data_IF_273655219831
#
_entry.id   IF_273655219831
#
_cell.length_a   1.000
_cell.length_b   1.000
_cell.length_c   1.000
_cell.angle_alpha   90.00
_cell.angle_beta   90.00
_cell.angle_gamma   90.00
#
_symmetry.space_group_name_H-M   'P 1'
#
loop_
_entity.id
_entity.type
_entity.pdbx_description
1 polymer ?
#
# COMPACT_ATOMS: atom_id res chain seq x y z
N UNK A 1 14.50 -2.49 17.85
CA UNK A 1 14.27 -0.95 17.42
C UNK A 1 12.43 -0.85 18.11
N UNK A 2 13.04 0.83 19.05
CA UNK A 2 11.42 0.85 19.31
C UNK A 2 10.75 1.46 18.30
N UNK A 3 9.48 1.50 17.81
CA UNK A 3 9.21 2.27 16.26
C UNK A 3 8.66 3.35 16.66
N UNK A 4 8.06 3.38 18.20
CA UNK A 4 7.37 4.87 18.77
C UNK A 4 5.79 4.40 18.02
N UNK A 5 5.26 3.32 17.56
CA UNK A 5 3.93 3.12 17.08
C UNK A 5 3.09 2.79 18.39
N UNK A 6 3.68 2.50 19.31
CA UNK A 6 2.52 1.45 19.98
C UNK A 6 0.93 2.70 20.17
N UNK A 7 0.22 2.04 20.59
CA UNK A 7 -1.21 3.04 20.34
C UNK A 7 -1.69 3.55 19.52
N UNK A 8 -1.05 3.55 18.38
CA UNK A 8 -1.42 4.41 16.56
C UNK A 8 -2.26 3.27 16.18
N UNK A 9 -3.39 4.27 15.43
CA UNK A 9 -4.04 3.00 15.04
C UNK A 9 -4.02 3.31 13.06
N UNK A 10 -3.84 2.21 12.45
CA UNK A 10 -3.73 2.04 11.38
C UNK A 10 -5.02 1.91 10.29
N UNK A 11 -5.46 2.56 8.83
CA UNK A 11 -6.04 1.60 8.30
C UNK A 11 -5.54 1.12 6.89
N UNK A 12 -5.27 -0.36 6.88
CA UNK A 12 -4.43 -0.99 5.79
C UNK A 12 -5.27 -1.52 4.74
N UNK A 13 -5.46 -1.02 3.64
CA UNK A 13 -6.10 -1.66 2.46
C UNK A 13 -5.84 -2.37 1.81
N UNK A 14 -6.25 -3.41 0.89
CA UNK A 14 -6.02 -4.61 0.18
C UNK A 14 -5.13 -5.80 1.08
N UNK A 15 -5.77 -5.82 2.38
CA UNK A 15 -5.10 -6.13 3.70
C UNK A 15 -5.43 -7.91 3.93
N UNK A 16 -6.12 -8.23 2.82
CA UNK A 16 -6.51 -9.85 2.88
C UNK A 16 -5.38 -10.84 2.82
N UNK A 17 -4.50 -10.38 1.79
CA UNK A 17 -3.24 -11.20 1.62
C UNK A 17 -1.97 -10.46 1.18
N UNK A 18 -1.33 -11.19 0.76
CA UNK A 18 0.42 -10.61 0.13
C UNK A 18 1.01 -9.33 0.98
N UNK A 19 1.20 -8.55 0.50
CA UNK A 19 1.76 -7.75 0.86
C UNK A 19 1.32 -6.44 1.80
N UNK A 20 0.11 -6.38 1.68
CA UNK A 20 -0.96 -5.69 2.31
C UNK A 20 -1.42 -6.20 4.06
N UNK A 21 -1.46 -7.74 3.72
CA UNK A 21 -1.56 -8.11 5.37
C UNK A 21 -0.36 -8.41 5.81
N UNK A 22 1.05 -8.28 4.90
CA UNK A 22 2.22 -8.68 5.92
C UNK A 22 2.28 -7.38 6.62
N UNK A 23 1.98 -6.07 5.73
CA UNK A 23 1.89 -4.71 6.82
C UNK A 23 1.11 -4.40 7.70
N UNK A 24 0.10 -5.35 8.01
CA UNK A 24 -0.73 -5.13 8.45
C UNK A 24 -0.55 -6.27 9.98
N UNK A 25 0.60 -7.07 9.93
CA UNK A 25 0.99 -7.86 10.86
C UNK A 25 2.36 -7.22 11.66
N UNK A 26 2.97 -6.64 10.36
CA UNK A 26 4.15 -5.90 11.18
C UNK A 26 3.94 -4.64 11.83
N UNK A 27 2.41 -3.79 11.52
CA UNK A 27 2.06 -2.79 12.16
C UNK A 27 1.87 -3.37 13.53
N UNK A 28 0.46 -4.26 13.42
CA UNK A 28 0.18 -4.96 14.70
C UNK A 28 1.12 -5.31 16.00
N UNK A 29 2.58 -5.93 15.72
CA UNK A 29 3.36 -6.66 16.09
C UNK A 29 4.12 -4.74 16.74
N UNK A 30 3.87 -4.28 16.55
CA UNK A 30 4.96 -2.92 16.96
C UNK A 30 3.27 -2.18 17.65
N UNK A 31 2.35 -2.60 18.31
CA UNK A 31 1.57 -1.96 19.21
C UNK A 31 0.19 -1.54 18.63
N UNK A 32 0.20 -1.08 17.17
CA UNK A 32 -0.83 -0.28 16.41
C UNK A 32 -2.31 -1.25 16.15
N UNK A 33 -2.91 -0.44 16.53
CA UNK A 33 -4.33 -1.14 16.30
C UNK A 33 -4.98 -0.67 14.78
N UNK A 34 -5.35 -2.04 14.33
CA UNK A 34 -5.08 -2.03 13.03
C UNK A 34 -6.47 -2.35 12.26
N UNK A 35 -7.02 -1.33 11.31
CA UNK A 35 -8.28 -2.17 10.42
C UNK A 35 -7.62 -2.27 9.16
N UNK A 36 -8.68 -3.64 9.23
CA UNK A 36 -7.98 -4.70 7.58
C UNK A 36 -9.04 -4.22 6.83
N UNK A 37 -8.97 -4.21 5.83
CA UNK A 37 -10.15 -3.94 4.82
C UNK A 37 -9.59 -4.53 3.48
N UNK A 38 -10.41 -5.44 3.31
CA UNK A 38 -10.27 -5.80 1.30
C UNK A 38 -12.13 -6.32 1.23
N UNK A 39 -11.96 -6.56 -0.15
CA UNK A 39 -13.57 -7.21 -0.97
C UNK A 39 -13.69 -8.42 -0.44
N UNK A 40 -13.36 -9.39 0.48
CA UNK A 40 -13.89 -10.26 1.27
C UNK A 40 -13.47 -10.47 2.63
N UNK A 41 -15.02 -10.64 3.67
CA UNK A 41 -14.85 -10.91 4.52
C UNK A 41 -14.19 -11.98 5.02
N UNK A 42 -14.94 -13.33 4.51
CA UNK A 42 -13.96 -14.46 4.65
C UNK A 42 -12.66 -14.30 4.43
N UNK A 43 -12.10 -13.85 3.43
CA UNK A 43 -10.60 -13.86 3.62
C UNK A 43 -9.80 -13.03 4.61
N UNK A 44 -10.68 -11.86 5.25
CA UNK A 44 -10.41 -10.92 6.26
C UNK A 44 -10.98 -11.68 7.55
N UNK A 45 -11.60 -12.71 7.53
CA UNK A 45 -11.71 -13.71 8.95
C UNK A 45 -10.25 -14.52 9.14
N UNK A 46 -10.30 -15.19 8.20
CA UNK A 46 -8.77 -15.73 7.77
C UNK A 46 -7.68 -14.62 8.66
N UNK A 47 -7.35 -13.56 7.81
CA UNK A 47 -6.60 -13.11 7.70
C UNK A 47 -6.41 -12.17 9.54
N UNK A 48 -7.08 -12.07 10.00
CA UNK A 48 -7.67 -11.65 11.35
C UNK A 48 -6.65 -12.47 12.40
N UNK A 49 -6.74 -13.79 12.44
CA UNK A 49 -6.19 -15.23 12.88
C UNK A 49 -4.69 -14.84 12.78
N UNK A 50 -4.52 -14.10 11.73
CA UNK A 50 -2.62 -14.15 11.85
C UNK A 50 -1.92 -12.91 12.52
N UNK A 51 -2.79 -11.97 13.23
CA UNK A 51 -2.37 -10.29 13.43
C UNK A 51 -2.68 -10.94 14.70
N UNK A 52 -1.68 -10.13 15.53
CA UNK A 52 -1.34 -10.05 17.57
C UNK A 52 -2.73 -8.64 17.66
N UNK A 53 -3.33 -8.69 18.95
CA UNK A 53 -4.51 -7.48 19.46
C UNK A 53 -5.41 -7.77 19.24
N UNK A 54 -6.04 -6.65 18.75
CA UNK A 54 -7.74 -6.67 18.46
C UNK A 54 -7.58 -6.20 17.37
N UNK A 55 -7.44 -6.55 15.95
CA UNK A 55 -7.80 -6.19 14.83
C UNK A 55 -8.99 -5.75 14.55
N UNK A 56 -9.10 -4.84 13.70
CA UNK A 56 -10.88 -4.56 13.01
C UNK A 56 -11.09 -5.13 11.38
N UNK A 57 -12.00 -5.41 11.32
CA UNK A 57 -11.99 -5.45 9.23
C UNK A 57 -13.39 -4.62 8.93
N UNK A 58 -12.94 -4.32 7.50
CA UNK A 58 -14.43 -3.79 6.86
C UNK A 58 -14.19 -3.97 5.39
N UNK A 59 -15.05 -4.17 4.72
CA UNK A 59 -15.47 -4.69 3.92
C UNK A 59 -15.69 -3.50 2.51
N UNK A 60 -14.75 -3.14 1.33
CA UNK A 60 -14.72 -2.57 0.77
C UNK A 60 -14.24 -2.87 -0.57
N UNK A 61 -15.03 -2.11 -1.81
CA UNK A 61 -14.85 -2.30 -3.28
C UNK A 61 -13.61 -0.96 -3.38
N UNK A 62 -12.68 -1.00 -3.39
CA UNK A 62 -11.91 0.21 -3.84
C UNK A 62 -11.68 0.64 -5.16
N UNK A 63 -12.10 -0.21 -6.21
CA UNK A 63 -13.23 0.71 -7.51
C UNK A 63 -14.80 1.50 -7.57
N UNK A 64 -15.04 1.51 -6.48
CA UNK A 64 -16.29 2.03 -6.04
C UNK A 64 -16.49 3.19 -5.16
N UNK A 65 -16.16 4.45 -5.61
CA UNK A 65 -16.20 5.38 -4.32
C UNK A 65 -17.23 5.32 -3.01
N UNK A 66 -18.10 5.11 -3.60
CA UNK A 66 -19.55 5.06 -2.30
C UNK A 66 -19.18 3.61 -1.47
N UNK A 67 -18.54 2.83 -1.88
CA UNK A 67 -17.87 1.58 -1.36
C UNK A 67 -16.89 2.32 -0.05
N UNK A 68 -15.84 3.06 -0.86
CA UNK A 68 -14.72 3.47 -0.02
C UNK A 68 -15.16 4.69 0.77
N UNK A 69 -16.44 5.52 1.37
CA UNK A 69 -16.64 6.49 1.67
C UNK A 69 -17.27 5.56 3.12
N UNK A 70 -18.40 4.42 2.90
CA UNK A 70 -18.88 4.22 3.74
C UNK A 70 -17.72 2.92 4.88
N UNK A 71 -16.93 2.59 4.03
CA UNK A 71 -15.72 2.08 4.38
C UNK A 71 -14.70 3.07 5.56
N UNK A 72 -14.69 4.15 5.11
CA UNK A 72 -13.71 5.67 5.92
C UNK A 72 -14.92 5.74 6.99
N UNK A 73 -16.27 5.84 7.01
CA UNK A 73 -16.83 6.25 8.23
C UNK A 73 -16.69 5.03 9.31
N UNK A 74 -16.99 3.48 9.02
CA UNK A 74 -17.12 2.64 9.86
C UNK A 74 -16.01 2.33 10.82
N UNK A 75 -14.32 2.94 9.69
CA UNK A 75 -13.38 2.68 10.34
C UNK A 75 -12.89 3.59 11.12
N UNK A 76 -13.56 5.08 10.48
CA UNK A 76 -13.26 6.06 11.38
C UNK A 76 -14.20 6.24 13.11
N UNK A 77 -15.07 5.72 12.89
CA UNK A 77 -16.02 5.42 14.38
C UNK A 77 -15.52 4.47 14.88
N UNK A 78 -14.98 3.50 14.66
CA UNK A 78 -14.45 2.04 15.23
C UNK A 78 -12.98 2.62 16.02
N UNK A 79 -12.27 3.26 15.39
CA UNK A 79 -10.65 3.72 15.31
C UNK A 79 -10.92 4.76 16.44
N UNK A 80 -11.88 5.93 16.08
CA UNK A 80 -11.79 7.13 16.85
C UNK A 80 -11.11 7.94 15.67
N UNK A 81 -10.09 7.53 15.26
CA UNK A 81 -9.32 8.22 14.71
C UNK A 81 -8.64 7.60 13.80
N UNK A 82 -7.77 7.56 12.82
CA UNK A 82 -6.79 7.03 12.15
C UNK A 82 -5.46 7.71 11.99
N UNK A 83 -4.20 7.31 12.22
CA UNK A 83 -2.85 7.98 12.48
C UNK A 83 -2.39 7.70 11.27
N UNK A 84 -2.30 6.31 10.30
CA UNK A 84 -1.44 5.90 9.52
C UNK A 84 -2.44 5.17 8.67
N UNK A 85 -2.62 5.80 7.34
CA UNK A 85 -2.90 5.27 6.19
C UNK A 85 -1.58 4.51 5.25
N UNK A 86 -2.20 3.00 4.91
CA UNK A 86 -1.18 2.40 4.30
C UNK A 86 -2.09 1.72 3.04
N UNK A 87 -2.67 2.91 1.87
CA UNK A 87 -3.25 2.31 0.78
C UNK A 87 -2.45 1.63 -0.28
N UNK A 88 -2.90 0.17 0.04
CA UNK A 88 -2.78 -0.63 -1.53
C UNK A 88 -3.96 -1.63 -1.76
N UNK A 89 -3.80 -1.68 -3.02
CA UNK A 89 -4.93 -2.41 -3.78
C UNK A 89 -4.63 -3.42 -4.53
N UNK A 90 -5.24 -4.28 -5.31
CA UNK A 90 -4.87 -5.74 -6.17
C UNK A 90 -4.32 -4.43 -7.30
N UNK A 91 -3.98 -5.39 -8.19
CA UNK A 91 -3.22 -5.01 -9.37
C UNK A 91 -5.07 -5.14 -10.41
N UNK A 92 -4.83 -4.49 -11.36
CA UNK A 92 -5.96 -4.78 -12.66
C UNK A 92 -5.41 -5.90 -13.38
N UNK A 93 -6.36 -6.05 -14.12
CA UNK A 93 -5.50 -7.81 -15.07
C UNK A 93 -4.40 -6.59 -15.77
N UNK A 94 -3.54 -7.60 -16.08
CA UNK A 94 -2.19 -7.98 -17.05
C UNK A 94 -2.40 -7.47 -18.33
N UNK A 95 -1.58 -6.04 -19.11
CA UNK A 95 -1.91 -6.34 -20.31
C UNK A 95 -0.67 -5.54 -21.00
N UNK A 96 -0.65 -5.09 -22.52
CA UNK A 96 0.16 -4.79 -22.86
C UNK A 96 -0.68 -3.64 -23.71
N UNK A 97 -0.03 -2.58 -24.79
CA UNK A 97 -0.41 -1.58 -25.43
C UNK A 97 -1.45 -1.86 -26.28
N UNK A 98 -1.50 -3.29 -26.63
CA UNK A 98 -2.31 -3.72 -27.88
C UNK A 98 -3.58 -4.44 -27.76
N UNK A 99 -3.39 -5.06 -26.48
CA UNK A 99 -4.39 -5.73 -25.73
C UNK A 99 -5.16 -5.02 -24.08
N UNK A 100 -5.03 -4.08 -24.20
CA UNK A 100 -5.84 -3.34 -23.51
C UNK A 100 -6.93 -2.45 -23.77
N UNK A 101 -7.96 -2.20 -22.99
CA UNK A 101 -8.89 -1.55 -23.46
C UNK A 101 -9.45 -0.43 -22.39
N UNK A 102 -9.90 0.66 -22.85
CA UNK A 102 -10.05 1.84 -22.18
C UNK A 102 -10.75 1.69 -21.02
N UNK A 103 -11.49 0.63 -20.44
CA UNK A 103 -12.26 0.07 -19.68
C UNK A 103 -11.34 -0.50 -18.30
N UNK A 104 -10.37 -1.02 -19.03
CA UNK A 104 -9.31 -1.55 -18.23
C UNK A 104 -8.51 -0.62 -17.23
N UNK A 105 -8.13 0.81 -18.32
CA UNK A 105 -7.71 1.16 -17.83
C UNK A 105 -8.03 2.86 -16.89
N UNK A 106 -9.61 2.55 -17.13
CA UNK A 106 -10.77 3.32 -16.27
C UNK A 106 -10.45 2.66 -14.65
N UNK A 107 -10.49 1.03 -14.76
CA UNK A 107 -10.52 0.75 -13.65
C UNK A 107 -9.29 0.57 -13.31
N UNK A 108 -8.20 0.44 -13.22
CA UNK A 108 -6.91 1.04 -12.93
C UNK A 108 -6.08 2.24 -12.76
N UNK A 109 -7.02 3.05 -12.89
CA UNK A 109 -7.22 4.46 -12.27
C UNK A 109 -8.15 4.46 -11.04
N UNK A 110 -9.31 4.16 -11.02
CA UNK A 110 -10.15 3.73 -9.78
C UNK A 110 -9.42 3.15 -8.72
N UNK A 111 -8.83 1.76 -8.95
CA UNK A 111 -8.29 0.99 -8.19
C UNK A 111 -7.34 1.66 -7.24
N UNK A 112 -6.19 2.13 -8.49
CA UNK A 112 -4.81 2.04 -7.91
C UNK A 112 -4.47 3.56 -7.95
N UNK A 113 -5.37 4.67 -8.32
CA UNK A 113 -5.13 5.84 -8.25
C UNK A 113 -6.49 6.94 -7.26
N UNK A 114 -7.42 6.71 -8.29
CA UNK A 114 -8.14 7.23 -7.22
C UNK A 114 -9.13 6.90 -5.96
N UNK A 115 -8.59 5.72 -5.94
CA UNK A 115 -8.71 5.19 -4.51
C UNK A 115 -8.10 5.72 -3.17
N UNK A 116 -6.86 5.73 -3.45
CA UNK A 116 -5.85 6.55 -2.67
C UNK A 116 -5.95 7.74 -2.58
N UNK A 117 -6.14 8.86 -3.69
CA UNK A 117 -6.69 9.63 -3.65
C UNK A 117 -7.67 10.01 -2.01
N UNK A 118 -9.10 8.99 -2.83
CA UNK A 118 -9.92 9.46 -1.77
C UNK A 118 -9.57 9.93 0.08
N UNK A 119 -9.29 8.12 -0.29
CA UNK A 119 -8.37 8.03 1.23
C UNK A 119 -7.84 9.20 1.96
N UNK A 120 -6.71 9.31 1.25
CA UNK A 120 -5.49 10.77 1.82
C UNK A 120 -6.87 11.97 2.09
N UNK A 121 -7.51 12.20 1.05
CA UNK A 121 -8.66 13.50 0.90
C UNK A 121 -9.52 13.56 2.57
N UNK A 122 -10.06 12.29 2.80
CA UNK A 122 -10.99 11.86 3.87
C UNK A 122 -10.12 11.52 5.37
N UNK A 123 -8.50 11.81 4.92
CA UNK A 123 -7.87 11.27 6.50
C UNK A 123 -6.84 12.34 7.10
N UNK A 124 -6.36 12.59 5.56
CA UNK A 124 -5.10 13.74 6.22
C UNK A 124 -5.60 14.84 6.94
N UNK A 125 -6.45 15.44 6.84
CA UNK A 125 -6.85 16.58 7.49
C UNK A 125 -7.07 16.28 8.89
N UNK A 126 -7.71 15.31 9.33
CA UNK A 126 -7.53 14.98 10.96
C UNK A 126 -6.24 14.62 11.22
N UNK A 127 -5.30 14.05 10.56
CA UNK A 127 -4.12 13.86 11.08
C UNK A 127 -3.27 15.41 10.96
N UNK A 128 -3.41 16.20 10.30
CA UNK A 128 -2.79 17.68 10.23
C UNK A 128 -3.07 18.51 11.26
N UNK A 129 -4.47 18.46 11.72
CA UNK A 129 -5.17 18.93 12.76
C UNK A 129 -4.49 18.35 14.41
N UNK A 130 -4.17 16.59 14.21
CA UNK A 130 -3.32 16.20 15.10
C UNK A 130 -1.65 16.58 15.07
N UNK A 131 -1.78 17.26 13.89
CA UNK A 131 -0.11 17.32 14.12
C UNK A 131 0.83 16.42 14.19
N UNK A 132 -0.11 14.84 13.65
CA UNK A 132 1.13 13.80 13.20
C UNK A 132 0.65 12.78 11.88
N UNK A 133 0.31 12.29 11.60
CA UNK A 133 0.23 11.50 10.15
C UNK A 133 1.50 10.89 9.43
N UNK A 134 0.69 9.77 9.15
CA UNK A 134 1.35 8.74 8.29
C UNK A 134 0.94 7.99 6.76
N UNK A 135 1.32 8.63 5.82
CA UNK A 135 0.61 8.06 4.75
C UNK A 135 1.77 7.18 4.08
N UNK A 136 1.53 5.98 3.88
CA UNK A 136 2.09 5.09 2.63
C UNK A 136 1.59 4.64 1.94
N UNK A 137 1.82 4.39 0.83
CA UNK A 137 0.91 3.72 -0.42
C UNK A 137 1.89 2.80 -1.41
N UNK A 138 1.59 1.49 -1.10
CA UNK A 138 2.04 0.45 -1.97
C UNK A 138 1.95 0.29 -3.60
N UNK A 139 3.38 0.88 -4.30
CA UNK A 139 3.07 1.53 -5.63
C UNK A 139 3.59 -0.10 -5.88
N UNK A 140 4.61 0.19 -7.60
CA UNK A 140 5.16 -0.83 -7.74
C UNK A 140 6.92 -0.25 -8.57
N UNK A 141 7.49 -0.87 -8.25
CA UNK A 141 8.64 -0.31 -9.47
C UNK A 141 8.75 -0.70 -10.62
N UNK A 142 7.87 -1.04 -10.86
CA UNK A 142 7.01 -0.58 -12.66
C UNK A 142 7.18 0.85 -12.76
N UNK A 143 6.84 1.72 -11.61
CA UNK A 143 6.52 3.11 -11.79
C UNK A 143 8.31 3.57 -12.39
N UNK A 144 9.33 3.06 -11.82
CA UNK A 144 10.25 3.45 -12.46
C UNK A 144 11.23 2.89 -13.96
N UNK A 145 10.66 1.39 -14.05
CA UNK A 145 11.10 0.52 -15.45
C UNK A 145 9.97 0.28 -15.39
N UNK A 146 8.68 0.75 -16.54
CA UNK A 146 7.84 0.23 -17.06
C UNK A 146 7.50 -1.11 -17.84
N UNK A 147 6.99 -2.25 -17.37
CA UNK A 147 6.82 -3.51 -17.98
C UNK A 147 5.88 -3.49 -18.98
N UNK A 148 6.35 -4.22 -20.20
CA UNK A 148 5.36 -4.11 -21.51
C UNK A 148 3.62 -4.80 -21.20
N UNK A 149 4.15 -5.85 -20.17
CA UNK A 149 3.15 -6.69 -19.48
C UNK A 149 1.75 -5.90 -18.45
N UNK A 150 2.05 -4.67 -17.87
CA UNK A 150 1.73 -4.16 -17.30
C UNK A 150 1.51 -2.53 -17.14
N UNK A 151 1.07 -2.69 -18.22
CA UNK A 151 0.95 -0.77 -18.22
C UNK A 151 -0.45 -0.09 -18.01
N UNK A 152 -1.48 -0.74 -17.80
CA UNK A 152 -2.64 -0.23 -16.63
C UNK A 152 -2.48 0.13 -15.68
N UNK A 153 -1.51 -1.31 -14.64
CA UNK A 153 -1.31 -1.07 -13.11
C UNK A 153 -0.17 0.75 -13.57
N UNK A 154 1.01 0.06 -14.28
CA UNK A 154 2.13 1.27 -14.51
C UNK A 154 1.57 2.82 -14.80
N UNK A 155 0.22 2.92 -15.81
CA UNK A 155 0.08 4.40 -15.89
C UNK A 155 -0.73 4.69 -14.20
N UNK A 156 -1.93 3.83 -13.53
CA UNK A 156 -2.07 4.55 -12.34
C UNK A 156 -1.41 4.58 -11.32
N UNK A 157 -0.40 3.77 -10.97
CA UNK A 157 0.89 3.93 -10.40
C UNK A 157 1.52 4.88 -10.36
N UNK A 158 2.07 5.24 -11.20
CA UNK A 158 3.03 6.20 -11.91
C UNK A 158 2.17 7.76 -11.60
N UNK A 159 0.76 7.62 -11.86
CA UNK A 159 -0.11 9.08 -11.39
C UNK A 159 -0.24 9.34 -9.87
N UNK A 160 -0.55 8.44 -9.44
CA UNK A 160 -0.14 7.71 -7.40
C UNK A 160 0.90 8.44 -6.95
N UNK A 161 2.62 8.20 -7.70
CA UNK A 161 3.42 8.30 -7.04
C UNK A 161 3.30 10.28 -7.31
N UNK A 162 3.28 10.45 -8.47
CA UNK A 162 3.82 12.27 -8.77
C UNK A 162 2.45 12.62 -7.55
N UNK A 163 1.20 12.17 -7.47
CA UNK A 163 0.01 12.80 -6.61
C UNK A 163 0.74 12.93 -5.12
N UNK A 164 1.67 11.69 -4.63
CA UNK A 164 1.90 11.41 -3.12
C UNK A 164 3.08 12.33 -2.97
N UNK A 165 3.97 12.71 -4.21
CA UNK A 165 5.00 13.68 -4.21
C UNK A 165 4.95 15.10 -3.73
N UNK A 166 3.98 15.71 -4.39
CA UNK A 166 3.35 17.24 -4.38
C UNK A 166 2.48 16.95 -3.09
N UNK A 167 1.46 16.76 -2.54
CA UNK A 167 0.70 15.99 -1.02
C UNK A 167 1.71 16.15 -0.01
N UNK A 168 3.11 15.07 -0.55
CA UNK A 168 4.10 15.32 0.70
C UNK A 168 5.06 16.98 1.29
N UNK A 169 5.19 17.68 -0.08
CA UNK A 169 5.00 18.80 0.83
C UNK A 169 4.38 19.79 1.21
N UNK A 170 2.90 19.96 0.85
CA UNK A 170 1.75 20.68 1.62
C UNK A 170 1.51 20.06 2.35
N UNK A 171 1.74 18.75 3.46
CA UNK A 171 1.56 18.25 4.64
C UNK A 171 2.54 17.90 4.90
N UNK A 172 3.96 18.55 5.15
CA UNK A 172 4.95 17.93 6.27
C UNK A 172 4.99 18.99 7.40
N UNK A 173 4.72 20.38 6.92
CA UNK A 173 4.18 21.21 8.01
C UNK A 173 3.37 21.08 9.18
N UNK A 174 2.60 20.19 8.62
CA UNK A 174 1.67 19.77 10.09
C UNK A 174 1.52 18.34 10.92
N UNK A 175 3.49 18.10 10.35
CA UNK A 175 3.61 16.36 11.38
C UNK A 175 3.33 15.66 10.42
N UNK A 176 2.51 15.04 8.92
CA UNK A 176 2.37 14.20 8.11
C UNK A 176 3.31 13.80 7.50
N UNK A 177 3.65 12.70 6.91
CA UNK A 177 4.65 12.14 6.08
C UNK A 177 3.84 11.16 5.01
N UNK A 178 4.52 11.44 4.12
CA UNK A 178 3.94 10.97 2.46
C UNK A 178 4.79 10.74 1.85
N UNK A 179 4.80 8.67 2.09
CA UNK A 179 6.13 7.94 1.08
C UNK A 179 4.98 6.85 0.01
N UNK A 180 5.63 6.00 -0.63
CA UNK A 180 5.35 5.18 -1.48
C UNK A 180 6.75 4.05 -1.32
N UNK A 181 6.48 3.03 -1.40
CA UNK A 181 7.05 1.86 -1.41
C UNK A 181 6.79 1.05 -2.65
N UNK A 182 8.06 0.95 -3.58
CA UNK A 182 8.06 0.23 -4.56
C UNK A 182 8.31 -1.10 -4.68
N UNK A 183 7.19 -2.10 -4.46
CA UNK A 183 8.17 -3.46 -4.88
C UNK A 183 8.27 -3.85 -5.56
N UNK A 184 9.70 -4.55 -5.98
CA UNK A 184 9.46 -5.36 -7.29
C UNK A 184 8.56 -7.06 -6.70
N UNK A 185 9.32 -8.31 -7.61
CA UNK A 185 9.08 -9.53 -7.14
C UNK A 185 9.08 -9.70 -5.78
N UNK A 186 7.98 -9.75 -5.09
CA UNK A 186 7.72 -10.54 -3.96
C UNK A 186 6.93 -11.93 -3.80
N UNK A 187 7.02 -12.99 -3.07
CA UNK A 187 6.65 -14.25 -2.76
C UNK A 187 5.16 -13.99 -2.51
N UNK A 188 3.93 -13.95 -3.24
CA UNK A 188 2.86 -13.10 -3.30
C UNK A 188 1.72 -14.20 -4.62
N UNK A 189 0.04 -14.46 -3.72
CA UNK A 189 -0.52 -14.87 -4.90
C UNK A 189 -0.52 -14.17 -6.43
N UNK A 190 -0.56 -12.77 -6.11
CA UNK A 190 -0.68 -11.67 -7.40
C UNK A 190 0.75 -12.28 -8.02
N UNK A 191 1.96 -13.06 -7.86
CA UNK A 191 3.37 -12.93 -8.65
C UNK A 191 2.79 -14.32 -9.30
N UNK A 192 2.05 -15.15 -9.19
CA UNK A 192 2.25 -16.27 -9.75
C UNK A 192 0.81 -16.36 -10.27
N UNK A 193 -0.05 -15.25 -10.36
CA UNK A 193 -1.45 -14.85 -11.07
C UNK A 193 -0.34 -14.52 -12.56
N UNK A 194 0.69 -13.42 -12.41
CA UNK A 194 1.14 -12.88 -13.81
C UNK A 194 2.54 -13.77 -14.28
N UNK A 195 3.08 -14.56 -13.59
CA UNK A 195 4.14 -15.43 -13.88
C UNK A 195 4.41 -17.18 -13.27
N UNK A 196 4.22 -17.57 -14.72
CA UNK A 196 4.24 -19.15 -14.39
C UNK A 196 5.36 -19.74 -13.78
N UNK A 197 6.16 -19.15 -14.12
CA UNK A 197 8.01 -19.70 -13.69
C UNK A 197 8.19 -18.82 -12.30
N UNK A 198 8.12 -18.75 -11.39
CA UNK A 198 8.77 -17.87 -9.92
C UNK A 198 10.20 -18.41 -10.07
N UNK A 199 10.48 -19.49 -10.30
CA UNK A 199 12.17 -19.63 -10.07
C UNK A 199 12.73 -18.65 -10.95
N UNK A 200 12.39 -18.98 -12.31
CA UNK A 200 13.07 -18.16 -13.38
C UNK A 200 12.83 -16.50 -12.84
N UNK A 201 11.61 -16.46 -12.19
CA UNK A 201 11.73 -14.83 -11.40
C UNK A 201 12.72 -14.49 -11.19
N UNK A 202 12.43 -15.33 -9.88
CA UNK A 202 13.86 -15.24 -8.83
C UNK A 202 15.27 -14.77 -9.31
N UNK A 203 15.85 -16.03 -9.93
CA UNK A 203 16.37 -16.05 -10.38
C UNK A 203 17.17 -14.66 -11.31
N UNK A 204 16.10 -14.14 -12.28
CA UNK A 204 16.64 -12.71 -12.70
C UNK A 204 16.69 -11.31 -11.84
N UNK A 205 16.37 -12.01 -10.60
CA UNK A 205 16.33 -10.52 -9.33
C UNK A 205 17.97 -10.63 -9.41
N UNK A 206 18.74 -9.60 -8.62
CA UNK A 206 20.19 -9.81 -8.39
C UNK A 206 20.09 -10.37 -7.21
N UNK A 207 19.76 -10.46 -6.23
CA UNK A 207 19.42 -10.85 -4.88
C UNK A 207 19.52 -12.42 -5.21
N UNK A 208 18.59 -13.00 -6.07
CA UNK A 208 18.61 -14.20 -6.59
C UNK A 208 17.11 -14.98 -5.84
N UNK A 209 16.62 -14.24 -5.28
CA UNK A 209 15.49 -14.60 -4.57
C UNK A 209 14.29 -13.77 -4.80
N UNK A 210 13.04 -14.21 -4.77
CA UNK A 210 11.76 -13.11 -4.64
C UNK A 210 11.76 -12.39 -3.41
N UNK A 211 11.51 -11.26 -3.33
CA UNK A 211 11.26 -10.66 -2.03
C UNK A 211 10.19 -11.40 -1.01
N UNK A 212 10.54 -11.34 0.68
CA UNK A 212 9.86 -12.15 1.24
C UNK A 212 8.29 -11.08 1.82
N UNK A 213 7.34 -11.26 1.80
CA UNK A 213 6.12 -10.32 2.21
C UNK A 213 6.16 -9.64 3.51
N UNK A 214 6.86 -10.75 4.70
CA UNK A 214 6.96 -9.38 6.11
C UNK A 214 7.82 -9.19 5.90
N UNK A 215 9.32 -9.31 5.62
CA UNK A 215 10.51 -8.21 5.29
C UNK A 215 9.98 -7.14 4.45
N UNK A 216 8.76 -7.06 3.62
CA UNK A 216 8.22 -6.19 3.23
C UNK A 216 7.66 -5.17 3.99
N UNK A 217 6.90 -5.63 4.60
CA UNK A 217 5.89 -5.17 5.90
C UNK A 217 6.81 -4.67 7.00
N UNK A 218 7.91 -5.04 7.36
CA UNK A 218 8.75 -4.25 8.14
C UNK A 218 9.13 -2.92 7.62
N UNK A 219 9.32 -2.73 6.97
CA UNK A 219 10.06 -1.78 5.59
C UNK A 219 8.85 -0.77 5.97
N UNK A 220 7.91 -1.26 5.57
CA UNK A 220 6.23 -0.13 5.45
C UNK A 220 6.42 0.46 6.62
N UNK A 221 6.34 -0.70 7.87
CA UNK A 221 6.12 -0.31 9.60
C UNK A 221 7.47 1.07 9.66
N UNK A 222 8.60 0.44 9.58
CA UNK A 222 9.77 0.99 9.71
C UNK A 222 9.30 3.10 9.41
N UNK A 223 8.79 3.24 7.70
CA UNK A 223 8.16 4.37 7.27
C UNK A 223 7.53 5.16 8.17
N UNK A 224 6.55 4.42 8.85
CA UNK A 224 5.54 4.84 9.68
C UNK A 224 6.19 5.05 11.07
N UNK A 225 7.19 4.86 11.58
CA UNK A 225 7.79 5.02 12.48
C UNK A 225 8.39 6.68 12.85
N UNK A 226 8.58 6.68 14.21
CA UNK A 226 9.16 8.43 14.48
C UNK A 226 10.53 8.40 14.12
N UNK A 227 11.38 7.38 13.98
CA UNK A 227 12.50 7.34 13.31
C UNK A 227 12.48 7.79 11.86
N UNK A 228 11.24 7.57 11.23
CA UNK A 228 11.48 8.10 9.85
C UNK A 228 10.46 9.33 9.53
N UNK A 229 10.37 10.15 10.62
CA UNK A 229 9.84 11.50 10.57
C UNK A 229 10.35 12.61 9.59
N UNK A 230 11.49 12.59 9.20
CA UNK A 230 12.53 13.03 7.99
C UNK A 230 12.05 12.80 6.90
N UNK A 231 11.64 11.38 6.61
CA UNK A 231 11.30 10.93 5.41
C UNK A 231 10.07 11.24 4.94
N UNK A 232 9.94 11.45 3.63
CA UNK A 232 8.64 12.55 3.34
C UNK A 232 8.68 12.86 1.85
N UNK A 233 7.84 12.73 1.24
CA UNK A 233 7.81 12.42 -0.52
C UNK A 233 9.14 11.49 -1.55
N UNK A 234 9.04 10.40 -0.35
CA UNK A 234 10.02 9.43 -1.19
C UNK A 234 9.40 8.52 -1.71
N UNK A 235 9.80 7.83 -2.54
CA UNK A 235 9.52 6.78 -3.51
C UNK A 235 10.14 5.63 -3.33
N UNK A 236 10.31 4.60 -2.20
CA UNK A 236 10.97 3.70 -2.02
C UNK A 236 11.30 2.41 -2.53
N UNK A 237 12.19 2.07 -3.97
CA UNK A 237 12.58 0.63 -4.22
C UNK A 237 12.29 -0.41 -3.23
N UNK A 238 11.98 -1.59 -3.41
CA UNK A 238 12.14 -3.04 -2.05
C UNK A 238 12.09 -4.06 -3.44
N UNK A 239 12.86 -4.06 -4.12
CA UNK A 239 12.93 -5.10 -5.55
C UNK A 239 14.28 -5.83 -5.61
N UNK A 240 15.54 -5.99 -4.62
CA UNK A 240 16.17 -6.91 -4.55
C UNK A 240 17.57 -6.21 -5.40
N UNK A 241 17.17 -5.29 -6.07
CA UNK A 241 18.44 -4.64 -7.43
C UNK A 241 17.98 -4.71 -8.38
N UNK A 242 16.56 -5.14 -8.39
CA UNK A 242 16.13 -5.20 -10.33
C UNK A 242 16.49 -3.88 -11.31
N UNK A 243 15.80 -2.86 -10.38
CA UNK A 243 16.00 -1.33 -11.25
C UNK A 243 17.49 -1.06 -12.07
N UNK A 244 17.62 -0.94 -12.61
CA UNK A 244 19.14 -0.02 -13.65
C UNK A 244 19.23 1.29 -13.12
N UNK A 245 18.67 2.16 -13.37
CA UNK A 245 18.86 3.42 -13.25
C UNK A 245 18.93 3.38 -11.39
N UNK A 246 20.49 4.84 -11.78
CA UNK A 246 19.98 5.57 -9.99
C UNK A 246 19.25 5.73 -9.43
N UNK A 247 18.41 5.43 -8.05
CA UNK A 247 17.55 5.91 -7.44
C UNK A 247 17.75 7.00 -6.67
#
# INVERSE_FOLDING_TARGET
MDLGLSGRTALVTGASSGLGLATARALAVEGVRVALVSRSAEKLAAAVNTLNGDPLTATADLSDGTSIDAMLTEVTEALGHVDILVANAGGPPPGGFASTDLETYSLALQLNLLSAIRMCRALVPSMQERGWGRVVAITSSTVREPSPVLIPSTTARAGLTGFLKTMATEVAPDGVTVNSVQPGPHATDRLAEIYDDLDAVAAGVPVRRLGDPDDFGRVVAFLCSESARSITGAALPVEGGSLRAIQ
#
